data_IF_048172573253
#
_entry.id   IF_048172573253
#
_cell.length_a   1.000
_cell.length_b   1.000
_cell.length_c   1.000
_cell.angle_alpha   90.00
_cell.angle_beta   90.00
_cell.angle_gamma   90.00
#
_symmetry.space_group_name_H-M   'P 1'
#
loop_
_entity.id
_entity.type
_entity.pdbx_description
1 polymer ?
#
# COMPACT_ATOMS: atom_id res chain seq x y z
N UNK A 1 9.25 -17.57 7.47
CA UNK A 1 10.19 -17.64 6.73
C UNK A 1 10.11 -17.11 5.36
N UNK A 2 10.65 -15.62 5.06
CA UNK A 2 10.55 -15.20 3.41
C UNK A 2 11.94 -15.98 3.12
N UNK A 3 11.21 -16.77 1.94
CA UNK A 3 11.76 -17.92 0.95
C UNK A 3 11.92 -16.87 -0.14
N UNK A 4 13.17 -16.71 -0.68
CA UNK A 4 13.12 -16.00 -2.10
C UNK A 4 14.53 -16.68 -2.66
N UNK A 5 14.40 -16.58 -4.15
CA UNK A 5 15.59 -17.49 -4.80
C UNK A 5 16.73 -16.24 -4.74
N UNK A 6 16.71 -15.47 -4.41
CA UNK A 6 17.77 -13.91 -4.17
C UNK A 6 18.79 -13.86 -2.49
N UNK A 7 19.89 -13.60 -2.74
CA UNK A 7 19.96 -14.10 -1.22
C UNK A 7 20.40 -12.47 -1.04
N UNK A 8 20.08 -11.61 -1.86
CA UNK A 8 19.81 -10.12 -1.29
C UNK A 8 18.47 -9.49 -0.61
N UNK A 9 18.98 -8.94 0.10
CA UNK A 9 17.15 -8.22 1.12
C UNK A 9 16.71 -7.80 -0.01
N UNK A 10 15.02 -8.07 0.05
CA UNK A 10 14.27 -7.06 -0.14
C UNK A 10 13.96 -6.42 -0.26
N UNK A 11 14.04 -4.67 -0.86
CA UNK A 11 13.92 -3.90 -0.39
C UNK A 11 12.00 -3.45 -0.30
N UNK A 12 11.51 -2.43 0.53
CA UNK A 12 10.37 -2.37 0.48
C UNK A 12 9.77 -1.26 -0.47
N UNK A 13 9.28 -1.73 -1.43
CA UNK A 13 8.91 -0.41 -2.98
C UNK A 13 7.32 -0.47 -2.45
N UNK A 14 6.41 0.85 -2.62
CA UNK A 14 5.14 1.16 -2.78
C UNK A 14 4.98 2.24 -3.52
N UNK A 15 3.42 1.46 -4.66
CA UNK A 15 3.21 2.88 -5.49
C UNK A 15 1.78 2.38 -5.42
N UNK A 16 1.46 3.83 -5.27
CA UNK A 16 -0.39 3.76 -5.35
C UNK A 16 -0.20 4.68 -7.08
N UNK A 17 -1.60 4.34 -7.80
CA UNK A 17 -1.81 5.08 -8.74
C UNK A 17 -3.22 5.40 -8.79
N UNK A 18 -3.24 6.77 -9.01
CA UNK A 18 -4.27 7.68 -8.92
C UNK A 18 -4.67 8.31 -10.30
N UNK A 19 -5.96 8.38 -10.72
CA UNK A 19 -6.79 8.63 -11.70
C UNK A 19 -7.58 10.35 -11.49
N UNK A 20 -7.40 11.29 -12.13
CA UNK A 20 -8.79 11.88 -12.51
C UNK A 20 -8.44 12.95 -11.30
N UNK A 21 -8.71 14.40 -11.27
CA UNK A 21 -8.82 15.87 -10.14
C UNK A 21 -9.16 15.09 -8.80
N UNK A 22 -10.50 14.13 -8.67
CA UNK A 22 -10.28 13.49 -7.40
C UNK A 22 -9.01 12.48 -6.87
N UNK A 23 -8.41 12.18 -7.69
CA UNK A 23 -7.12 11.00 -7.31
C UNK A 23 -8.04 9.56 -6.89
N UNK A 24 -8.72 9.35 -7.72
CA UNK A 24 -9.57 7.70 -7.52
C UNK A 24 -8.57 6.95 -7.67
N UNK A 25 -7.92 5.99 -6.44
CA UNK A 25 -7.08 4.61 -6.46
C UNK A 25 -7.84 3.55 -7.44
N UNK A 26 -6.64 3.46 -8.55
CA UNK A 26 -7.00 2.57 -9.56
C UNK A 26 -5.98 1.63 -9.76
N UNK A 27 -5.24 1.56 -8.65
CA UNK A 27 -3.63 0.74 -8.64
C UNK A 27 -2.90 0.57 -7.50
N UNK A 28 -2.60 -0.62 -6.69
CA UNK A 28 -1.64 -0.31 -5.45
C UNK A 28 -0.78 -1.66 -5.72
N UNK A 29 0.92 -1.03 -5.78
CA UNK A 29 1.57 -2.11 -5.80
C UNK A 29 2.48 -2.49 -4.97
N UNK A 30 2.87 -3.22 -4.19
CA UNK A 30 3.74 -3.47 -2.79
C UNK A 30 4.66 -4.69 -3.23
N UNK A 31 5.79 -4.24 -2.75
CA UNK A 31 6.88 -5.63 -2.99
C UNK A 31 7.82 -5.04 -0.98
N UNK A 32 7.63 -6.42 -0.30
CA UNK A 32 8.52 -6.40 0.75
C UNK A 32 7.86 -7.08 1.35
N UNK A 33 7.92 -7.40 3.13
CA UNK A 33 7.81 -8.12 3.49
C UNK A 33 6.34 -8.13 3.98
N UNK A 34 5.55 -8.61 4.33
CA UNK A 34 4.37 -8.86 4.62
C UNK A 34 2.90 -8.28 4.02
N UNK A 35 3.24 -7.76 2.58
CA UNK A 35 2.37 -7.30 1.73
C UNK A 35 1.35 -8.53 1.29
N UNK A 36 1.84 -9.46 1.47
CA UNK A 36 0.97 -11.15 1.27
C UNK A 36 -0.60 -10.57 2.36
N UNK A 37 0.07 -10.20 3.48
CA UNK A 37 -1.74 -10.02 4.78
C UNK A 37 -1.70 -8.93 4.43
N UNK A 38 -1.18 -7.42 4.32
CA UNK A 38 -1.41 -6.64 4.22
C UNK A 38 -2.33 -5.86 3.08
N UNK A 39 -2.37 -6.32 1.86
CA UNK A 39 -2.59 -6.24 0.49
C UNK A 39 -4.44 -6.39 0.15
N UNK A 40 -5.00 -7.40 1.70
CA UNK A 40 -5.93 -7.59 1.36
C UNK A 40 -6.97 -6.33 2.04
N UNK A 41 -6.44 -5.72 2.99
CA UNK A 41 -7.27 -4.53 3.47
C UNK A 41 -7.47 -3.38 2.48
N UNK A 42 -6.35 -3.50 1.89
CA UNK A 42 -6.26 -2.12 0.75
C UNK A 42 -7.25 -2.37 -0.54
N UNK A 43 -7.41 -3.96 -0.80
CA UNK A 43 -7.94 -4.11 -1.46
C UNK A 43 -9.45 -4.13 -1.56
N UNK A 44 -9.89 -4.17 -0.22
CA UNK A 44 -11.31 -3.66 -0.02
C UNK A 44 -11.22 -2.40 -0.19
N UNK A 45 -10.75 -1.21 0.15
CA UNK A 45 -10.91 -0.02 -0.32
C UNK A 45 -10.80 0.13 -1.56
N UNK A 46 -9.60 -0.13 -2.32
CA UNK A 46 -10.00 -0.12 -3.53
C UNK A 46 -11.63 -0.75 -4.73
N UNK A 47 -11.67 -1.41 -3.94
CA UNK A 47 -12.89 -1.88 -4.72
C UNK A 47 -13.95 -1.03 -4.07
N UNK A 48 -14.20 -0.60 -3.40
CA UNK A 48 -14.95 0.49 -2.83
C UNK A 48 -15.12 1.36 -3.26
N UNK A 49 -14.22 2.03 -4.00
CA UNK A 49 -13.09 3.64 -4.82
C UNK A 49 -12.76 4.29 -4.43
N UNK A 50 -11.86 3.88 -3.17
CA UNK A 50 -11.35 5.06 -2.45
C UNK A 50 -10.55 5.93 -3.29
N UNK A 51 -10.71 7.32 -2.76
CA UNK A 51 -9.76 8.08 -3.10
C UNK A 51 -8.28 8.38 -2.51
N UNK A 52 -7.56 9.25 -2.75
CA UNK A 52 -6.06 9.25 -1.95
C UNK A 52 -6.83 10.02 -1.11
N UNK A 53 -7.32 11.36 -0.76
CA UNK A 53 -7.79 11.23 0.51
C UNK A 53 -8.46 10.24 1.54
N UNK A 54 -9.17 9.55 1.07
CA UNK A 54 -9.46 8.72 1.90
C UNK A 54 -8.35 7.89 2.93
N UNK A 55 -7.19 7.51 2.35
CA UNK A 55 -6.18 7.21 2.75
C UNK A 55 -5.64 7.98 3.72
N UNK A 56 -5.68 9.63 3.37
CA UNK A 56 -4.78 10.62 4.04
C UNK A 56 -5.81 11.10 5.02
N UNK A 57 -6.70 10.66 5.19
CA UNK A 57 -7.58 11.01 6.43
C UNK A 57 -7.55 9.41 7.55
N UNK A 58 -7.02 8.42 6.92
CA UNK A 58 -6.39 7.63 7.92
C UNK A 58 -5.53 7.42 8.49
N UNK A 59 -5.87 7.50 10.26
CA UNK A 59 -4.67 7.34 11.19
C UNK A 59 -3.88 6.40 10.79
N UNK A 60 -2.33 6.82 10.60
CA UNK A 60 -1.29 5.44 10.40
C UNK A 60 -1.12 4.63 11.67
N UNK A 61 -0.89 3.49 11.77
CA UNK A 61 -0.33 2.77 13.02
C UNK A 61 1.08 2.44 12.48
N UNK A 62 1.42 2.83 13.67
CA UNK A 62 2.95 2.83 14.05
C UNK A 62 3.82 1.69 15.39
N UNK A 63 5.04 1.03 14.73
CA UNK A 63 5.33 1.00 13.74
C UNK A 63 4.96 0.03 12.62
N UNK A 64 4.73 0.14 11.52
CA UNK A 64 4.57 -0.83 10.60
C UNK A 64 4.95 -0.54 8.89
N UNK A 65 4.94 -1.23 8.02
CA UNK A 65 5.21 -1.11 6.67
C UNK A 65 3.83 -0.57 6.19
N UNK A 66 2.49 -1.01 6.32
CA UNK A 66 1.47 -0.47 6.42
C UNK A 66 1.03 1.10 6.47
N UNK A 67 1.88 1.77 6.74
CA UNK A 67 1.86 2.92 7.67
C UNK A 67 1.98 4.04 6.52
N UNK A 68 3.26 3.40 5.56
CA UNK A 68 3.55 4.37 4.65
C UNK A 68 2.58 4.49 3.60
N UNK A 69 1.52 3.63 3.17
CA UNK A 69 0.56 3.63 2.30
C UNK A 69 -0.54 4.82 2.88
N UNK A 70 -0.41 4.90 3.97
CA UNK A 70 -1.76 6.21 4.18
C UNK A 70 -0.77 7.70 4.42
N UNK A 71 0.61 7.28 4.19
CA UNK A 71 1.45 8.89 4.79
C UNK A 71 2.35 9.49 3.49
N UNK A 72 1.69 8.59 2.09
CA UNK A 72 2.55 9.16 0.86
C UNK A 72 2.17 10.67 0.60
N UNK A 73 3.40 11.18 0.04
CA UNK A 73 3.01 12.34 -1.01
C UNK A 73 2.91 12.47 -2.11
#
# INVERSE_FOLDING_TARGET
MYSNFSTKPVKTAMKMVCVGEDEKIVGIHLIGPTVDEMLQGFAVAVKMGARKKDFDDTVALHPTAAEELVTMR
#
